data_IF_995286914561
#
_entry.id   IF_995286914561
#
_cell.length_a   1.000
_cell.length_b   1.000
_cell.length_c   1.000
_cell.angle_alpha   90.00
_cell.angle_beta   90.00
_cell.angle_gamma   90.00
#
_symmetry.space_group_name_H-M   'P 1'
#
loop_
_entity.id
_entity.type
_entity.pdbx_description
1 polymer ?
#
# COMPACT_ATOMS: atom_id res chain seq x y z
N UNK A 1 -14.02 -12.95 -10.20
CA UNK A 1 -12.61 -13.65 -9.94
C UNK A 1 -11.83 -12.83 -10.22
N UNK A 2 -11.77 -11.56 -11.00
CA UNK A 2 -10.55 -10.63 -11.60
C UNK A 2 -9.73 -9.78 -10.75
N UNK A 3 -10.76 -9.47 -9.91
CA UNK A 3 -10.40 -8.13 -8.86
C UNK A 3 -8.72 -8.62 -8.05
N UNK A 4 -9.13 -9.80 -7.31
CA UNK A 4 -8.26 -10.33 -6.90
C UNK A 4 -6.79 -10.63 -7.56
N UNK A 5 -6.87 -11.61 -8.79
CA UNK A 5 -5.63 -11.55 -9.07
C UNK A 5 -5.11 -10.31 -10.11
N UNK A 6 -5.85 -9.01 -10.19
CA UNK A 6 -5.71 -7.96 -10.46
C UNK A 6 -4.75 -7.50 -9.14
N UNK A 7 -5.10 -7.80 -7.88
CA UNK A 7 -4.12 -7.13 -6.76
C UNK A 7 -3.12 -8.14 -6.37
N UNK A 8 -3.18 -9.37 -7.02
CA UNK A 8 -1.73 -10.54 -6.38
C UNK A 8 -0.64 -10.02 -7.41
N UNK A 9 -1.16 -9.47 -8.68
CA UNK A 9 -0.16 -9.01 -9.75
C UNK A 9 0.28 -7.55 -9.42
N UNK A 10 -0.67 -6.57 -8.99
CA UNK A 10 -0.07 -5.55 -8.07
C UNK A 10 0.91 -5.72 -7.27
N UNK A 11 0.71 -6.39 -6.12
CA UNK A 11 1.63 -6.56 -4.94
C UNK A 11 2.90 -7.53 -5.77
N UNK A 12 2.56 -8.37 -5.84
CA UNK A 12 4.28 -9.09 -6.96
C UNK A 12 4.72 -8.39 -7.24
N UNK A 13 4.51 -7.32 -8.49
CA UNK A 13 4.85 -6.32 -9.43
C UNK A 13 5.85 -5.41 -7.89
N UNK A 14 5.31 -4.53 -7.19
CA UNK A 14 5.49 -3.97 -6.32
C UNK A 14 7.04 -4.58 -5.28
N UNK A 15 6.47 -5.17 -4.58
CA UNK A 15 7.81 -6.29 -4.10
C UNK A 15 8.85 -6.76 -5.05
N UNK A 16 8.69 -7.19 -6.14
CA UNK A 16 9.25 -7.78 -6.92
C UNK A 16 10.61 -6.59 -7.04
N UNK A 17 9.99 -5.57 -8.02
CA UNK A 17 10.21 -4.12 -8.11
C UNK A 17 10.91 -3.15 -7.84
N UNK A 18 10.92 -2.42 -6.25
CA UNK A 18 10.95 -2.21 -5.27
C UNK A 18 12.57 -1.81 -4.91
N UNK A 19 12.55 -0.73 -5.42
CA UNK A 19 14.41 -0.03 -5.04
C UNK A 19 14.95 -1.22 -5.83
N UNK A 20 14.93 -1.74 -7.36
CA UNK A 20 15.88 -2.39 -7.33
C UNK A 20 16.64 -1.83 -8.67
N UNK A 21 18.03 -2.30 -9.05
CA UNK A 21 18.79 -1.44 -9.71
C UNK A 21 18.46 -1.08 -11.19
N UNK A 22 17.44 -1.52 -11.87
CA UNK A 22 17.03 -1.64 -12.86
C UNK A 22 15.41 -1.43 -13.18
N UNK A 23 14.55 -1.03 -12.00
CA UNK A 23 13.60 -0.59 -12.84
C UNK A 23 13.45 0.48 -11.70
N UNK A 24 12.47 1.50 -12.53
CA UNK A 24 12.14 2.53 -11.99
C UNK A 24 10.93 2.68 -10.56
N UNK A 25 10.74 1.95 -10.56
CA UNK A 25 9.39 1.42 -9.57
C UNK A 25 10.08 1.85 -7.79
N UNK A 26 9.20 2.92 -7.89
CA UNK A 26 9.21 3.47 -6.51
C UNK A 26 7.82 4.03 -6.04
N UNK A 27 7.96 5.38 -4.84
CA UNK A 27 6.83 5.61 -4.49
C UNK A 27 5.91 5.84 -5.29
N UNK A 28 6.14 6.79 -6.85
CA UNK A 28 5.44 7.25 -7.43
C UNK A 28 4.31 6.32 -8.41
N UNK A 29 5.35 5.06 -8.74
CA UNK A 29 4.42 4.32 -9.13
C UNK A 29 3.79 3.04 -8.33
N UNK A 30 4.02 2.98 -7.26
CA UNK A 30 3.18 2.49 -6.10
C UNK A 30 1.92 3.72 -5.99
N UNK A 31 2.36 5.03 -5.94
CA UNK A 31 0.93 5.85 -5.85
C UNK A 31 -0.04 5.68 -7.10
N UNK A 32 0.58 5.82 -7.97
CA UNK A 32 -0.06 5.56 -9.57
C UNK A 32 -0.88 4.11 -9.51
N UNK A 33 -0.37 2.77 -9.13
CA UNK A 33 -1.14 1.62 -8.79
C UNK A 33 -2.39 1.66 -7.96
N UNK A 34 -1.81 2.12 -6.77
CA UNK A 34 -3.13 2.26 -5.81
C UNK A 34 -4.29 3.38 -6.19
N UNK A 35 -3.54 4.34 -6.92
CA UNK A 35 -4.62 5.05 -7.74
C UNK A 35 -5.94 4.75 -8.76
N UNK A 36 -5.17 3.75 -9.24
CA UNK A 36 -5.72 2.76 -10.43
C UNK A 36 -6.77 1.94 -9.28
N UNK A 37 -5.96 1.12 -8.62
CA UNK A 37 -7.05 -0.01 -7.47
C UNK A 37 -8.13 0.85 -7.02
N UNK A 38 -8.18 1.97 -6.27
CA UNK A 38 -9.41 2.93 -5.67
C UNK A 38 -10.31 3.47 -6.73
N UNK A 39 -9.97 3.78 -7.58
CA UNK A 39 -10.79 4.24 -9.09
C UNK A 39 -12.05 3.07 -9.33
N UNK A 40 -11.05 1.90 -9.22
CA UNK A 40 -11.24 0.30 -10.00
C UNK A 40 -12.11 -0.13 -8.98
N UNK A 41 -11.90 -0.16 -7.72
CA UNK A 41 -12.64 -1.10 -5.96
C UNK A 41 -13.42 -0.31 -5.47
N UNK A 42 -13.46 1.22 -5.11
CA UNK A 42 -14.13 1.76 -4.44
C UNK A 42 -15.43 2.47 -4.68
N UNK A 43 -16.35 2.02 -3.79
CA UNK A 43 -17.79 2.73 -4.39
C UNK A 43 -17.56 3.89 -3.64
N UNK A 44 -18.11 5.21 -4.06
CA UNK A 44 -18.44 6.42 -4.26
C UNK A 44 -19.77 7.06 -3.66
N UNK A 45 -19.99 7.87 -2.85
CA UNK A 45 -21.40 8.13 -2.98
C UNK A 45 -21.97 8.89 -4.62
N UNK A 46 -23.27 8.82 -4.80
CA UNK A 46 -23.48 9.54 -6.07
C UNK A 46 -23.43 11.03 -5.98
N UNK A 47 -23.74 11.66 -4.82
CA UNK A 47 -23.47 12.68 -4.61
C UNK A 47 -22.47 13.44 -5.04
N UNK A 48 -21.52 13.02 -4.93
CA UNK A 48 -20.09 13.41 -5.24
C UNK A 48 -19.75 13.64 -6.58
N UNK A 49 -19.12 14.57 -7.01
CA UNK A 49 -18.77 15.40 -8.21
C UNK A 49 -17.67 14.35 -8.69
N UNK A 50 -16.92 14.14 -9.64
CA UNK A 50 -15.64 13.42 -10.27
C UNK A 50 -14.85 14.30 -9.73
N UNK A 51 -14.72 15.50 -9.63
CA UNK A 51 -13.20 16.14 -8.67
C UNK A 51 -13.28 15.70 -7.55
N UNK A 52 -14.47 15.68 -6.33
CA UNK A 52 -14.62 15.54 -5.09
C UNK A 52 -13.67 13.88 -5.12
N UNK A 53 -14.19 13.05 -6.15
CA UNK A 53 -13.91 11.60 -6.21
C UNK A 53 -12.35 11.72 -6.41
N UNK A 54 -12.30 12.29 -7.45
CA UNK A 54 -10.66 12.45 -7.70
C UNK A 54 -10.07 12.45 -7.03
N UNK A 55 -10.12 13.85 -5.79
CA UNK A 55 -9.33 14.69 -4.52
C UNK A 55 -9.16 13.66 -4.22
N UNK A 56 -10.50 13.27 -3.65
CA UNK A 56 -10.02 11.69 -2.29
C UNK A 56 -9.25 10.96 -2.82
N UNK A 57 -8.69 10.51 -4.24
CA UNK A 57 -8.49 9.16 -3.91
C UNK A 57 -7.22 9.54 -4.55
N UNK A 58 -6.74 10.83 -4.57
CA UNK A 58 -5.08 11.18 -4.71
C UNK A 58 -4.92 11.54 -3.83
N UNK A 59 -5.24 12.03 -2.54
CA UNK A 59 -5.03 11.99 -1.19
C UNK A 59 -5.05 10.95 -0.79
N UNK A 60 -5.92 10.13 -0.52
CA UNK A 60 -5.39 8.31 0.21
C UNK A 60 -4.35 7.52 -1.02
N UNK A 61 -4.52 7.66 -2.23
CA UNK A 61 -3.48 7.16 -2.46
C UNK A 61 -1.90 7.61 -2.37
N UNK A 62 -1.90 8.64 -2.09
CA UNK A 62 -0.37 9.80 -1.93
C UNK A 62 0.22 8.92 -0.35
N UNK A 63 -0.93 8.72 0.47
CA UNK A 63 -0.97 8.81 1.54
C UNK A 63 -0.46 7.43 1.87
N UNK A 64 -1.23 6.44 1.46
CA UNK A 64 -0.86 5.11 1.50
C UNK A 64 0.58 4.53 0.68
N UNK A 65 0.81 5.43 -0.32
CA UNK A 65 1.92 4.94 -1.23
C UNK A 65 3.20 5.17 -0.39
N UNK A 66 3.12 6.58 -0.02
CA UNK A 66 3.82 7.06 1.45
C UNK A 66 4.39 6.25 3.11
N UNK A 67 3.62 5.52 3.19
CA UNK A 67 3.39 4.88 4.40
C UNK A 67 3.58 3.77 3.92
N UNK A 68 3.54 2.97 3.41
CA UNK A 68 3.63 1.95 2.41
C UNK A 68 4.86 1.64 2.09
N UNK A 69 5.54 2.30 1.06
CA UNK A 69 6.99 2.63 0.67
C UNK A 69 8.34 3.10 1.86
N UNK A 70 7.16 3.77 2.82
CA UNK A 70 8.49 3.95 4.06
C UNK A 70 8.72 2.97 4.72
N UNK A 71 7.68 1.80 4.90
CA UNK A 71 7.93 0.83 5.69
C UNK A 71 8.86 -0.68 4.62
N UNK A 72 8.49 -0.30 3.45
CA UNK A 72 9.35 -0.94 2.72
C UNK A 72 11.24 -0.48 2.52
N UNK A 73 11.06 0.41 2.86
CA UNK A 73 12.80 0.46 2.67
C UNK A 73 13.00 0.06 4.44
N UNK A 74 12.45 0.47 5.47
CA UNK A 74 12.78 0.13 7.08
C UNK A 74 12.92 -1.49 7.16
N UNK A 75 12.07 -2.04 6.13
CA UNK A 75 12.20 -3.68 6.19
C UNK A 75 13.49 -4.19 5.58
N UNK A 76 13.99 -3.82 4.82
CA UNK A 76 15.79 -3.88 4.37
C UNK A 76 16.52 -3.85 5.74
N UNK A 77 16.26 -2.92 6.57
CA UNK A 77 17.23 -2.73 7.47
C UNK A 77 16.54 -3.47 8.68
N UNK A 78 15.51 -4.02 8.97
CA UNK A 78 14.92 -4.46 10.23
C UNK A 78 14.92 -5.77 10.25
N UNK A 79 14.79 -6.62 8.80
CA UNK A 79 14.60 -7.38 8.40
C UNK A 79 16.16 -8.33 8.44
N UNK A 80 16.88 -7.60 7.89
CA UNK A 80 18.47 -8.20 7.63
C UNK A 80 19.21 -8.01 8.77
N UNK A 81 18.87 -6.91 10.13
CA UNK A 81 19.02 -7.26 11.35
C UNK A 81 18.40 -8.08 12.21
N UNK A 82 17.52 -8.28 12.14
CA UNK A 82 16.88 -9.54 12.55
C UNK A 82 17.30 -10.68 12.16
N UNK A 83 17.69 -10.87 11.18
CA UNK A 83 18.41 -12.32 10.90
C UNK A 83 19.55 -13.03 11.12
N UNK A 84 20.36 -11.50 10.97
CA UNK A 84 21.57 -11.38 11.59
C UNK A 84 22.04 -12.03 12.69
N UNK A 85 20.92 -11.52 13.65
CA UNK A 85 20.81 -11.96 15.33
C UNK A 85 20.35 -13.23 15.63
N UNK A 86 19.51 -13.56 14.34
CA UNK A 86 18.89 -15.33 14.90
C UNK A 86 19.35 -16.00 14.67
N UNK A 87 20.38 -16.02 13.46
CA UNK A 87 21.35 -17.07 12.77
C UNK A 87 22.45 -16.78 14.18
N UNK A 88 23.12 -15.81 14.56
CA UNK A 88 24.23 -15.20 15.31
C UNK A 88 23.74 -16.37 16.28
N UNK A 89 22.36 -16.66 17.03
CA UNK A 89 22.23 -16.78 18.22
C UNK A 89 21.90 -18.54 18.20
N UNK A 90 21.40 -19.08 17.28
CA UNK A 90 21.27 -20.77 16.51
C UNK A 90 22.34 -21.28 16.02
N UNK A 91 23.56 -21.11 15.40
CA UNK A 91 24.42 -21.60 14.93
C UNK A 91 25.84 -21.08 14.14
N UNK A 92 25.70 -19.66 14.90
CA UNK A 92 26.74 -18.60 15.12
C UNK A 92 27.29 -18.26 13.05
N UNK A 93 26.69 -18.30 12.21
CA UNK A 93 26.38 -18.71 10.98
C UNK A 93 26.37 -16.99 10.58
N UNK A 94 26.75 -17.01 9.24
CA UNK A 94 25.80 -15.40 8.50
C UNK A 94 24.67 -15.91 7.25
N UNK A 95 23.47 -15.58 7.84
CA UNK A 95 22.14 -15.64 6.86
C UNK A 95 23.10 -15.83 5.26
N UNK A 96 22.72 -16.35 4.15
CA UNK A 96 22.79 -16.01 2.67
C UNK A 96 22.06 -14.99 2.35
N UNK A 97 22.56 -14.22 1.16
CA UNK A 97 22.39 -12.73 0.97
C UNK A 97 20.84 -13.19 0.16
N UNK A 98 20.48 -14.50 -0.62
CA UNK A 98 19.42 -14.86 -0.69
C UNK A 98 18.05 -15.17 0.42
N UNK A 99 18.40 -15.65 1.20
CA UNK A 99 17.71 -16.06 2.14
C UNK A 99 17.03 -14.30 2.88
N UNK A 100 18.00 -13.51 3.27
CA UNK A 100 17.51 -12.00 3.42
C UNK A 100 16.94 -11.51 2.06
N UNK A 101 16.95 -11.59 1.15
CA UNK A 101 15.78 -10.98 0.11
C UNK A 101 14.97 -11.60 -0.19
N UNK A 102 14.61 -13.40 0.30
CA UNK A 102 13.25 -13.95 0.08
C UNK A 102 12.30 -13.53 1.45
N UNK A 103 13.30 -13.28 2.67
CA UNK A 103 12.35 -12.71 3.86
C UNK A 103 12.02 -11.30 3.50
N UNK A 104 12.56 -10.41 3.33
CA UNK A 104 12.44 -9.06 2.60
C UNK A 104 11.33 -9.09 1.79
N UNK A 105 11.51 -9.84 0.60
CA UNK A 105 10.31 -9.99 0.06
C UNK A 105 8.71 -10.99 0.28
N UNK A 106 8.77 -11.56 1.26
CA UNK A 106 7.99 -11.65 1.98
C UNK A 106 7.15 -10.89 3.07
N UNK A 107 7.87 -10.28 3.62
CA UNK A 107 7.70 -8.86 4.85
C UNK A 107 7.00 -8.02 3.73
N UNK A 108 7.84 -7.36 2.94
CA UNK A 108 6.79 -6.61 1.85
C UNK A 108 5.52 -7.04 1.50
N UNK A 109 5.34 -8.34 1.04
CA UNK A 109 4.07 -8.37 0.76
C UNK A 109 3.28 -8.82 2.06
N UNK A 110 3.38 -8.99 3.20
CA UNK A 110 2.90 -8.98 4.36
C UNK A 110 2.25 -7.80 4.35
N UNK A 111 2.62 -6.55 4.34
CA UNK A 111 2.51 -4.96 4.19
C UNK A 111 1.95 -4.66 3.61
N UNK A 112 2.39 -4.82 2.58
CA UNK A 112 1.43 -4.47 1.23
C UNK A 112 0.03 -5.10 1.42
N UNK A 113 -0.30 -6.56 1.69
CA UNK A 113 -1.47 -7.57 1.84
C UNK A 113 -2.49 -6.33 2.82
N UNK A 114 -1.76 -5.80 3.63
CA UNK A 114 -2.14 -4.87 4.51
C UNK A 114 -3.20 -3.84 3.90
N UNK A 115 -2.70 -3.54 2.20
CA UNK A 115 -3.95 -2.63 1.91
C UNK A 115 -5.27 -3.27 1.31
N UNK A 116 -5.26 -4.53 0.84
CA UNK A 116 -6.52 -5.30 0.73
C UNK A 116 -7.18 -4.79 2.05
N UNK A 117 -7.11 -5.05 3.27
CA UNK A 117 -7.80 -4.67 4.59
C UNK A 117 -8.03 -3.53 4.47
N UNK A 118 -6.94 -2.39 4.16
CA UNK A 118 -7.73 -0.73 4.00
C UNK A 118 -8.81 -0.77 2.74
N UNK A 119 -8.51 -0.92 2.07
CA UNK A 119 -9.78 -1.04 0.90
C UNK A 119 -11.09 -2.09 1.09
N UNK A 120 -11.03 -2.62 2.61
CA UNK A 120 -12.05 -3.35 2.72
C UNK A 120 -12.75 -2.70 4.15
N UNK A 121 -12.20 -2.38 5.16
CA UNK A 121 -12.80 -1.71 6.17
C UNK A 121 -12.48 0.09 5.99
N UNK A 122 -11.40 0.42 6.15
CA UNK A 122 -10.80 1.85 6.52
C UNK A 122 -11.61 3.01 5.22
N UNK A 123 -11.21 2.40 4.04
CA UNK A 123 -11.34 3.51 2.92
C UNK A 123 -12.69 3.82 2.71
N UNK A 124 -13.37 2.37 2.83
CA UNK A 124 -15.42 3.18 2.96
C UNK A 124 -15.31 3.75 3.95
N UNK A 125 -15.36 3.52 5.24
CA UNK A 125 -15.14 4.41 6.22
C UNK A 125 -14.90 5.59 6.41
N UNK A 126 -14.09 6.24 6.03
CA UNK A 126 -13.28 7.64 5.09
C UNK A 126 -14.20 8.07 4.33
N UNK A 127 -14.96 7.12 3.39
CA UNK A 127 -15.86 7.70 2.37
C UNK A 127 -17.03 8.56 2.77
N UNK A 128 -17.82 7.29 3.48
CA UNK A 128 -18.36 7.92 4.93
C UNK A 128 -18.67 8.55 5.46
N UNK A 129 -17.32 9.18 5.96
CA UNK A 129 -17.25 10.36 6.96
C UNK A 129 -17.20 11.80 5.86
N UNK A 130 -16.73 11.81 4.82
CA UNK A 130 -16.27 12.83 4.12
C UNK A 130 -17.48 13.17 3.44
N UNK A 131 -18.49 12.17 2.85
CA UNK A 131 -19.44 12.24 2.84
C UNK A 131 -20.36 12.87 3.91
N UNK A 132 -20.38 12.55 4.86
CA UNK A 132 -21.70 13.33 5.85
C UNK A 132 -21.10 14.76 5.94
N UNK A 133 -19.74 14.82 6.26
CA UNK A 133 -18.75 16.14 6.20
C UNK A 133 -19.48 17.47 5.24
N UNK A 134 -19.50 16.75 3.94
CA UNK A 134 -19.85 17.69 2.70
C UNK A 134 -21.56 17.66 3.08
N UNK A 135 -22.34 16.94 3.29
CA UNK A 135 -23.83 17.00 3.44
C UNK A 135 -24.21 17.90 4.29
N UNK A 136 -23.45 17.74 5.39
CA UNK A 136 -23.12 19.18 6.56
C UNK A 136 -22.95 20.64 6.27
N UNK A 137 -21.87 20.57 5.40
CA UNK A 137 -21.66 21.85 4.66
C UNK A 137 -22.57 23.07 4.06
N UNK A 138 -23.08 21.57 3.20
CA UNK A 138 -24.33 22.22 2.42
C UNK A 138 -25.43 22.72 3.12
N UNK A 139 -25.98 22.05 4.01
CA UNK A 139 -27.26 22.54 5.13
C UNK A 139 -26.81 23.73 5.97
N UNK A 140 -25.67 23.54 5.93
CA UNK A 140 -25.33 25.14 6.93
C UNK A 140 -25.06 26.58 6.06
N UNK A 141 -24.85 26.23 4.48
CA UNK A 141 -25.20 27.50 4.27
C UNK A 141 -26.72 27.52 3.40
N UNK A 142 -27.28 26.71 3.90
CA UNK A 142 -28.68 27.28 3.44
C UNK A 142 -29.83 27.77 4.36
#
# INVERSE_FOLDING_TARGET
MDRDLEFEAFADEAVALWGRSNGDYGPQELEAAITVMYRSRMEFPPTWTDCQRDDFIAEQASRDASEFGASFDDLIDTVTDRLRRDRYLDCGGQPSNEDIAAEIDLARRDVIDGLRWRMVDEIPDKIRQVDRELAAEMTDRT
#
